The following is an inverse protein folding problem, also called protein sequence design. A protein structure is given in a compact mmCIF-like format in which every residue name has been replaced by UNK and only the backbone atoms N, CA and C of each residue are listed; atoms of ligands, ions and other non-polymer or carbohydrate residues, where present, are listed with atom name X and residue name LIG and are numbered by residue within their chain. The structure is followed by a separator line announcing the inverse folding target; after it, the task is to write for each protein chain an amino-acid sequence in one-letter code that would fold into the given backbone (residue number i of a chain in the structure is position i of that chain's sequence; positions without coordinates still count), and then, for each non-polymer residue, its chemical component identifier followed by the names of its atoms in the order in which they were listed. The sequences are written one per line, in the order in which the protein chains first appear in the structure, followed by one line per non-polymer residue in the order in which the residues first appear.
data_IF_540975942486
#
_entry.id   IF_540975942486
#
_cell.length_a   1.000
_cell.length_b   1.000
_cell.length_c   1.000
_cell.angle_alpha   90.00
_cell.angle_beta   90.00
_cell.angle_gamma   90.00
#
_symmetry.space_group_name_H-M   'P 1'
#
loop_
_entity.id
_entity.type
_entity.pdbx_description
1 polymer ?
#
# COMPACT_ATOMS: atom_id res chain seq x y z
N UNK A 1 -23.19 -11.59 22.21
CA UNK A 1 -22.76 -11.15 20.95
C UNK A 1 -21.09 -10.54 21.06
N UNK A 2 -20.26 -11.62 20.61
CA UNK A 2 -18.66 -11.10 20.32
C UNK A 2 -18.75 -10.12 19.50
N UNK A 3 -18.20 -8.70 20.51
CA UNK A 3 -17.55 -7.85 19.60
C UNK A 3 -17.19 -7.92 18.27
N UNK A 4 -17.57 -8.42 16.74
CA UNK A 4 -16.51 -8.74 15.79
C UNK A 4 -15.78 -7.25 15.72
N UNK A 5 -14.69 -7.36 16.14
CA UNK A 5 -14.01 -5.70 15.60
C UNK A 5 -13.38 -6.38 14.44
N UNK A 6 -14.35 -5.78 13.54
CA UNK A 6 -14.36 -5.18 12.25
C UNK A 6 -12.74 -5.44 11.57
N UNK A 7 -11.97 -6.16 11.23
CA UNK A 7 -10.24 -6.03 10.68
C UNK A 7 -10.37 -5.09 9.60
N UNK A 8 -9.92 -3.84 9.13
CA UNK A 8 -9.39 -2.51 8.52
C UNK A 8 -9.54 -3.44 6.97
N UNK A 9 -10.22 -2.85 6.15
CA UNK A 9 -9.91 -3.85 4.08
C UNK A 9 -8.19 -3.69 3.98
N UNK A 10 -7.52 -4.34 4.21
CA UNK A 10 -5.86 -4.57 3.32
C UNK A 10 -6.31 -4.85 2.01
N UNK A 11 -5.31 -4.10 1.49
CA UNK A 11 -4.83 -4.15 0.29
C UNK A 11 -3.37 -4.56 0.48
N UNK A 12 -3.02 -5.44 -0.86
CA UNK A 12 -1.37 -6.48 -0.65
C UNK A 12 -0.99 -5.97 -1.81
N UNK A 13 0.57 -5.52 -1.50
CA UNK A 13 1.47 -5.45 -2.48
C UNK A 13 2.08 -6.94 -3.33
N UNK A 14 1.16 -6.80 -5.03
CA UNK A 14 1.33 -7.60 -5.68
C UNK A 14 2.28 -7.92 -6.53
N UNK A 15 3.07 -6.33 -6.25
CA UNK A 15 4.53 -6.50 -6.85
C UNK A 15 4.01 -6.16 -8.14
N UNK A 16 5.53 -6.64 -9.14
CA UNK A 16 5.30 -7.29 -10.99
C UNK A 16 4.51 -8.56 -11.23
N UNK A 17 3.96 -9.57 -10.16
CA UNK A 17 3.31 -10.66 -9.77
C UNK A 17 4.12 -11.78 -10.30
N UNK A 18 5.50 -11.77 -9.38
CA UNK A 18 6.51 -12.15 -9.42
C UNK A 18 7.06 -13.12 -10.65
N UNK A 19 6.75 -12.78 -12.09
CA UNK A 19 6.34 -13.71 -13.02
C UNK A 19 5.33 -13.39 -14.51
N UNK A 20 5.41 -14.34 -14.90
CA UNK A 20 3.76 -14.28 -15.62
C UNK A 20 2.99 -14.16 -15.76
N UNK A 21 1.67 -14.90 -16.18
CA UNK A 21 0.24 -14.66 -15.74
C UNK A 21 0.04 -15.68 -14.78
N UNK A 22 0.54 -16.80 -14.92
CA UNK A 22 0.56 -17.93 -14.35
C UNK A 22 0.85 -17.38 -12.52
N UNK A 23 1.73 -17.43 -12.54
CA UNK A 23 2.63 -16.25 -11.24
C UNK A 23 1.11 -15.99 -10.46
N UNK A 24 0.99 -14.46 -11.57
CA UNK A 24 -0.36 -13.93 -11.15
C UNK A 24 -1.17 -14.07 -10.30
N UNK A 25 -1.87 -15.31 -11.30
CA UNK A 25 -3.12 -15.99 -10.90
C UNK A 25 -3.03 -16.52 -9.25
N UNK A 26 -2.18 -17.81 -9.58
CA UNK A 26 -1.66 -18.53 -8.11
C UNK A 26 -1.30 -17.15 -7.25
N UNK A 27 -0.44 -16.32 -7.15
CA UNK A 27 -0.15 -15.40 -6.13
C UNK A 27 -2.07 -14.37 -5.64
N UNK A 28 -2.51 -14.52 -6.71
CA UNK A 28 -3.89 -13.85 -6.41
C UNK A 28 -5.08 -14.88 -5.62
N UNK A 29 -4.79 -15.96 -6.15
CA UNK A 29 -5.34 -17.02 -5.09
C UNK A 29 -4.69 -17.30 -3.61
N UNK A 30 -3.72 -16.81 -3.22
CA UNK A 30 -2.95 -17.04 -1.89
C UNK A 30 -3.18 -15.43 -1.35
N UNK A 31 -3.55 -14.48 -2.33
CA UNK A 31 -3.91 -13.25 -1.13
C UNK A 31 -5.57 -13.46 -0.99
N UNK A 32 -6.41 -13.73 -1.84
CA UNK A 32 -7.45 -14.26 -1.55
C UNK A 32 -7.89 -15.11 -0.40
N UNK A 33 -7.17 -16.22 -0.17
CA UNK A 33 -7.22 -17.20 0.99
C UNK A 33 -7.01 -16.29 1.88
N UNK A 34 -5.85 -15.64 2.24
CA UNK A 34 -5.50 -14.99 3.51
C UNK A 34 -6.24 -13.43 3.55
N UNK A 35 -7.20 -13.60 3.24
CA UNK A 35 -8.58 -12.39 3.20
C UNK A 35 -8.38 -10.85 2.90
N UNK A 36 -7.49 -10.74 1.74
CA UNK A 36 -7.17 -9.29 1.28
C UNK A 36 -8.10 -8.97 0.62
N UNK A 37 -8.64 -7.94 0.51
CA UNK A 37 -9.56 -7.29 0.25
C UNK A 37 -9.08 -6.31 -0.78
N UNK A 38 -7.96 -6.45 -1.29
CA UNK A 38 -7.32 -5.82 -2.61
C UNK A 38 -5.80 -6.07 -3.00
N UNK A 39 -5.60 -6.08 -4.37
CA UNK A 39 -4.08 -6.13 -4.41
C UNK A 39 -4.36 -4.95 -5.73
N UNK A 40 -2.88 -4.49 -5.53
CA UNK A 40 -1.87 -3.85 -6.88
C UNK A 40 -1.04 -4.89 -7.30
N UNK A 41 -0.90 -4.44 -8.56
CA UNK A 41 0.49 -4.60 -8.99
C UNK A 41 0.82 -3.56 -9.92
N UNK A 42 2.27 -3.66 -10.44
CA UNK A 42 2.79 -3.22 -11.70
C UNK A 42 3.18 -3.35 -12.75
N UNK A 43 3.84 -2.69 -14.19
CA UNK A 43 3.89 -3.03 -14.94
C UNK A 43 5.03 -2.79 -15.13
N UNK A 44 5.96 -3.18 -14.08
CA UNK A 44 7.48 -3.41 -14.52
C UNK A 44 7.81 -5.00 -14.75
N UNK A 45 9.33 -5.10 -15.01
CA UNK A 45 9.70 -6.34 -15.53
C UNK A 45 9.54 -7.37 -14.33
N UNK A 46 9.30 -8.22 -14.40
CA UNK A 46 10.12 -9.27 -12.73
C UNK A 46 11.16 -9.30 -12.47
N UNK A 47 11.78 -9.54 -13.26
CA UNK A 47 13.00 -9.94 -12.90
C UNK A 47 14.20 -9.01 -12.49
N UNK A 48 13.58 -7.63 -12.86
CA UNK A 48 14.25 -6.02 -12.50
C UNK A 48 13.58 -5.25 -11.92
N UNK A 49 12.80 -6.11 -10.90
CA UNK A 49 11.80 -4.91 -10.55
C UNK A 49 12.61 -4.23 -9.86
N UNK A 50 11.95 -2.89 -9.42
CA UNK A 50 12.90 -2.07 -8.23
C UNK A 50 11.79 -1.28 -7.43
N UNK A 51 12.23 -0.82 -6.18
CA UNK A 51 11.29 -0.12 -5.48
C UNK A 51 10.67 1.33 -6.48
N UNK A 52 9.54 1.83 -6.46
CA UNK A 52 9.22 2.90 -7.08
C UNK A 52 9.93 4.71 -7.31
N UNK A 53 11.04 4.40 -5.97
CA UNK A 53 11.91 5.60 -5.97
C UNK A 53 13.24 5.15 -6.18
N UNK A 54 13.38 4.54 -6.86
CA UNK A 54 14.37 3.92 -7.47
C UNK A 54 15.07 3.87 -8.95
N UNK A 55 16.23 4.45 -9.59
CA UNK A 55 16.47 4.73 -10.80
C UNK A 55 16.37 2.61 -11.75
N UNK A 56 16.57 3.24 -12.73
CA UNK A 56 16.72 2.15 -13.59
C UNK A 56 15.80 0.57 -13.88
N UNK A 57 14.61 1.36 -13.68
CA UNK A 57 13.01 0.60 -14.08
C UNK A 57 13.03 0.34 -15.19
N UNK A 58 12.35 -0.91 -15.40
CA UNK A 58 12.39 -1.81 -17.08
C UNK A 58 10.44 -1.98 -16.82
N UNK A 59 9.76 -1.47 -17.73
CA UNK A 59 8.16 -1.78 -18.05
C UNK A 59 8.53 -2.78 -19.08
N UNK A 60 7.23 -3.27 -19.06
CA UNK A 60 6.83 -4.29 -19.97
C UNK A 60 5.80 -3.88 -21.01
N UNK A 61 5.48 -4.09 -21.90
CA UNK A 61 4.07 -3.79 -22.73
C UNK A 61 3.09 -3.52 -22.46
N UNK A 62 2.35 -2.81 -22.87
CA UNK A 62 1.07 -2.49 -22.33
C UNK A 62 0.18 -3.91 -22.71
N UNK A 63 -0.06 -4.45 -23.54
CA UNK A 63 -0.77 -5.71 -23.53
C UNK A 63 -0.17 -6.80 -22.72
N UNK A 64 1.20 -7.08 -22.45
CA UNK A 64 1.82 -8.04 -21.82
C UNK A 64 1.04 -7.97 -20.35
N UNK A 65 1.11 -6.50 -19.47
CA UNK A 65 0.80 -6.16 -18.41
C UNK A 65 -1.08 -6.01 -18.54
N UNK A 66 -1.58 -5.59 -19.81
CA UNK A 66 -3.36 -6.40 -19.06
C UNK A 66 -3.38 -7.80 -19.10
N UNK A 67 -2.89 -8.65 -19.45
CA UNK A 67 -2.60 -10.16 -19.84
C UNK A 67 -2.66 -10.47 -18.17
N UNK A 68 -1.85 -9.88 -17.45
CA UNK A 68 -1.62 -9.99 -15.84
C UNK A 68 -2.88 -9.52 -15.12
N UNK A 69 -3.58 -8.33 -15.54
CA UNK A 69 -4.52 -7.98 -14.76
C UNK A 69 -6.01 -8.67 -15.38
N UNK A 70 -5.50 -9.35 -16.45
CA UNK A 70 -6.36 -10.44 -16.69
C UNK A 70 -6.78 -11.66 -15.79
N UNK A 71 -5.14 -11.93 -15.80
CA UNK A 71 -5.35 -13.37 -14.82
C UNK A 71 -5.50 -13.09 -13.29
N UNK A 72 -5.47 -11.70 -12.63
CA UNK A 72 -5.67 -11.39 -11.47
C UNK A 72 -7.06 -11.44 -11.40
N UNK A 73 -8.08 -10.78 -12.42
CA UNK A 73 -9.79 -10.93 -12.32
C UNK A 73 -10.14 -12.40 -12.55
N UNK A 74 -9.59 -13.06 -13.41
CA UNK A 74 -10.06 -14.55 -13.58
C UNK A 74 -9.73 -15.61 -12.12
N UNK A 75 -8.61 -15.47 -11.73
CA UNK A 75 -8.53 -16.09 -10.59
C UNK A 75 -9.43 -15.26 -9.13
N UNK A 76 -10.07 -14.18 -9.10
CA UNK A 76 -11.59 -13.53 -8.46
C UNK A 76 -12.75 -14.07 -8.88
N UNK A 77 -12.73 -14.13 -10.37
CA UNK A 77 -13.56 -14.45 -10.74
C UNK A 77 -14.15 -16.26 -10.21
N UNK A 78 -12.97 -17.08 -10.81
CA UNK A 78 -13.04 -18.16 -10.25
C UNK A 78 -12.88 -18.58 -8.90
N UNK A 79 -12.47 -18.29 -7.61
CA UNK A 79 -12.83 -17.79 -6.84
C UNK A 79 -14.33 -17.46 -6.16
N UNK A 80 -14.92 -16.71 -6.30
CA UNK A 80 -15.67 -16.11 -6.30
C UNK A 80 -15.84 -15.10 -5.45
N UNK A 81 -14.71 -14.74 -5.22
CA UNK A 81 -14.42 -13.22 -4.29
C UNK A 81 -14.41 -12.30 -4.68
N UNK A 82 -15.41 -11.49 -4.86
CA UNK A 82 -14.50 -10.11 -4.90
C UNK A 82 -13.42 -9.55 -4.64
N UNK A 83 -12.33 -9.19 -5.31
CA UNK A 83 -11.55 -8.59 -4.96
C UNK A 83 -10.75 -7.12 -5.90
N UNK A 84 -10.88 -6.35 -4.92
CA UNK A 84 -10.52 -4.78 -5.63
C UNK A 84 -8.62 -5.17 -6.76
N UNK A 85 -8.87 -5.03 -7.75
CA UNK A 85 -7.76 -5.06 -8.29
C UNK A 85 -7.54 -3.80 -9.17
N UNK A 86 -5.93 -3.28 -8.62
CA UNK A 86 -5.31 -1.85 -8.11
C UNK A 86 -4.35 -2.06 -9.73
N UNK A 87 -4.36 -1.30 -10.98
CA UNK A 87 -3.39 -1.23 -11.81
C UNK A 87 -2.51 -0.16 -11.38
N UNK A 88 -0.91 -0.15 -11.42
CA UNK A 88 -0.22 0.54 -10.89
C UNK A 88 0.44 0.50 -12.13
N UNK A 89 1.18 1.36 -12.80
CA UNK A 89 2.02 1.97 -13.51
C UNK A 89 3.14 2.90 -13.00
N UNK A 90 4.92 1.91 -13.36
CA UNK A 90 5.90 2.86 -13.18
C UNK A 90 6.56 3.78 -14.46
N UNK A 91 5.55 3.69 -15.53
CA UNK A 91 6.20 4.81 -16.76
C UNK A 91 6.57 5.62 -16.57
N UNK A 92 6.07 6.70 -15.56
CA UNK A 92 6.33 8.40 -15.67
C UNK A 92 7.83 8.29 -14.96
N UNK A 93 8.56 7.28 -14.57
CA UNK A 93 9.94 7.01 -13.73
C UNK A 93 11.02 5.77 -14.71
N UNK A 94 10.51 5.06 -15.29
CA UNK A 94 10.79 4.08 -15.64
C UNK A 94 11.92 4.83 -17.12
N UNK A 95 13.07 4.30 -17.20
CA UNK A 95 13.68 4.73 -17.96
C UNK A 95 13.70 3.57 -19.62
N UNK A 96 13.45 2.58 -19.04
CA UNK A 96 13.72 1.36 -20.29
C UNK A 96 12.23 0.84 -20.40
N UNK A 97 12.60 -0.25 -21.22
CA UNK A 97 11.36 -0.94 -21.87
C UNK A 97 11.63 -2.37 -22.71
N UNK A 98 10.91 -3.30 -22.32
CA UNK A 98 11.29 -4.76 -22.95
C UNK A 98 11.10 -4.81 -24.23
N UNK A 99 10.26 -4.21 -24.80
CA UNK A 99 9.52 -4.49 -26.51
C UNK A 99 8.77 -2.68 -26.84
N UNK A 100 9.02 -3.22 -28.00
CA UNK A 100 8.58 -2.02 -29.29
C UNK A 100 7.30 -2.91 -29.63
N UNK A 101 6.86 -3.40 -29.49
CA UNK A 101 6.15 -5.08 -29.87
C UNK A 101 4.29 -4.64 -30.16
N UNK A 102 4.18 -3.58 -28.74
CA UNK A 102 2.81 -2.64 -28.55
C UNK A 102 2.71 -1.72 -29.32
N UNK A 103 2.28 -1.66 -30.20
CA UNK A 103 1.65 -0.14 -30.99
C UNK A 103 1.43 1.34 -30.38
N UNK A 104 0.89 0.28 -29.13
CA UNK A 104 -0.12 1.39 -28.32
C UNK A 104 1.33 2.11 -27.54
N UNK A 105 2.60 1.39 -27.54
CA UNK A 105 3.72 1.80 -26.50
C UNK A 105 4.80 2.66 -27.47
N UNK A 106 4.84 2.18 -28.65
CA UNK A 106 6.10 2.23 -29.61
C UNK A 106 6.49 3.96 -30.21
N UNK A 107 5.54 4.33 -30.06
CA UNK A 107 6.25 5.95 -30.47
C UNK A 107 6.42 6.66 -28.81
N UNK A 108 6.68 5.88 -28.28
CA UNK A 108 7.13 6.70 -27.12
C UNK A 108 8.28 6.15 -26.52
N UNK A 109 9.03 5.37 -27.70
CA UNK A 109 10.13 4.53 -27.24
C UNK A 109 11.24 5.29 -28.38
N UNK A 110 12.91 5.14 -28.13
CA UNK A 110 13.78 5.04 -28.42
C UNK A 110 13.64 3.81 -30.04
N UNK A 111 14.25 4.57 -31.03
CA UNK A 111 14.77 3.48 -32.04
C UNK A 111 15.19 2.32 -31.96
N UNK A 112 16.28 2.60 -31.65
CA UNK A 112 17.12 1.95 -31.14
C UNK A 112 17.20 1.04 -29.89
N UNK A 113 17.86 -0.55 -29.48
CA UNK A 113 18.12 -0.75 -28.42
C UNK A 113 19.34 -0.15 -27.64
N UNK A 114 19.58 -0.34 -26.42
CA UNK A 114 20.60 0.10 -25.23
C UNK A 114 21.18 -1.00 -25.51
N UNK A 115 22.80 -1.28 -25.10
CA UNK A 115 23.41 -2.33 -24.68
C UNK A 115 22.64 -3.72 -23.54
N UNK A 116 21.93 -3.17 -22.57
CA UNK A 116 21.43 -3.80 -22.27
C UNK A 116 19.74 -4.65 -22.82
N UNK A 117 19.84 -4.66 -24.03
CA UNK A 117 19.18 -5.13 -24.99
C UNK A 117 17.44 -4.34 -25.01
N UNK A 118 17.04 -3.72 -24.48
CA UNK A 118 16.01 -2.64 -23.81
C UNK A 118 15.74 -1.18 -24.52
N UNK A 119 14.65 -0.86 -24.98
CA UNK A 119 14.41 0.44 -25.56
C UNK A 119 14.44 1.81 -24.55
N UNK A 120 14.91 2.94 -24.83
CA UNK A 120 14.86 4.09 -24.24
C UNK A 120 13.36 4.44 -24.31
N UNK A 121 12.86 5.29 -23.24
CA UNK A 121 11.52 5.85 -22.94
C UNK A 121 11.78 7.25 -23.46
N UNK A 122 11.54 7.88 -24.40
CA UNK A 122 11.49 8.90 -25.13
C UNK A 122 10.77 9.95 -24.64
N UNK A 123 9.33 9.59 -23.97
CA UNK A 123 8.58 10.31 -23.53
C UNK A 123 7.58 9.86 -22.36
N UNK A 124 8.09 9.82 -20.86
CA UNK A 124 7.46 9.36 -19.90
C UNK A 124 6.42 9.75 -19.34
N UNK A 125 5.97 10.93 -19.66
CA UNK A 125 4.67 11.35 -19.12
C UNK A 125 3.62 11.03 -19.92
N UNK A 126 3.64 11.29 -21.49
CA UNK A 126 2.73 10.61 -22.04
C UNK A 126 2.27 9.49 -21.89
N UNK A 127 3.26 8.72 -22.12
CA UNK A 127 3.48 7.26 -21.76
C UNK A 127 2.80 7.08 -20.75
N UNK A 128 3.12 7.22 -19.45
CA UNK A 128 1.97 7.03 -18.41
C UNK A 128 0.93 6.96 -18.66
N UNK A 129 0.10 8.14 -18.93
CA UNK A 129 -0.98 8.34 -19.13
C UNK A 129 -1.53 7.80 -20.44
N UNK A 130 -1.61 6.78 -21.13
CA UNK A 130 -1.46 6.15 -22.27
C UNK A 130 -2.02 5.04 -21.56
N UNK A 131 -0.95 4.64 -20.91
CA UNK A 131 -0.82 3.12 -20.76
C UNK A 131 -1.96 3.36 -19.69
N UNK A 132 -2.12 3.91 -18.31
CA UNK A 132 -2.97 3.91 -17.78
C UNK A 132 -4.47 4.07 -18.36
N UNK A 133 -4.76 4.86 -19.22
CA UNK A 133 -6.11 4.58 -20.02
C UNK A 133 -6.35 3.33 -20.67
N UNK A 134 -5.04 2.76 -21.03
CA UNK A 134 -5.30 1.38 -21.49
C UNK A 134 -5.73 0.74 -20.46
N UNK A 135 -5.12 0.36 -18.86
CA UNK A 135 -5.12 -0.40 -18.30
C UNK A 135 -6.62 -0.19 -17.14
N UNK A 136 -7.40 1.16 -17.83
CA UNK A 136 -8.29 1.43 -16.82
C UNK A 136 -9.96 0.56 -17.38
N UNK A 137 -9.79 0.20 -18.17
CA UNK A 137 -10.74 -0.91 -18.43
C UNK A 137 -10.66 -2.64 -17.62
N UNK A 138 -9.29 -3.08 -16.94
CA UNK A 138 -9.02 -4.17 -16.73
C UNK A 138 -8.58 -3.99 -15.19
N UNK A 139 -8.84 -2.38 -14.64
CA UNK A 139 -8.41 -2.76 -13.17
C UNK A 139 -9.48 -1.80 -12.37
N UNK A 140 -10.04 -1.48 -11.45
CA UNK A 140 -10.97 -1.37 -10.48
C UNK A 140 -10.25 -0.05 -10.29
N UNK A 141 -9.32 0.03 -10.30
CA UNK A 141 -8.82 1.99 -9.50
C UNK A 141 -6.90 1.61 -10.39
N UNK A 142 -6.38 3.06 -10.85
CA UNK A 142 -5.80 3.08 -11.81
C UNK A 142 -4.93 3.88 -10.87
N UNK A 143 -3.47 3.57 -10.79
CA UNK A 143 -2.68 4.66 -9.94
C UNK A 143 -0.76 4.46 -11.32
N UNK A 144 -0.66 5.70 -10.82
CA UNK A 144 0.50 6.42 -11.79
C UNK A 144 1.57 6.28 -10.24
N UNK A 145 2.77 5.90 -10.35
CA UNK A 145 3.64 6.00 -9.45
C UNK A 145 4.76 7.29 -9.61
N UNK A 146 5.03 7.83 -8.66
CA UNK A 146 5.67 9.05 -8.72
C UNK A 146 6.87 8.78 -7.96
N UNK A 147 7.94 9.55 -7.98
CA UNK A 147 8.96 9.90 -7.01
C UNK A 147 8.96 11.33 -6.46
N UNK A 148 8.74 12.51 -7.27
CA UNK A 148 8.53 13.91 -6.06
C UNK A 148 6.66 13.47 -5.96
N UNK A 149 6.53 14.62 -5.24
CA UNK A 149 4.85 14.91 -5.04
C UNK A 149 4.41 16.40 -5.92
N UNK A 150 3.78 16.21 -6.67
CA UNK A 150 3.34 16.96 -7.86
C UNK A 150 1.52 16.75 -8.31
N UNK A 151 1.00 18.19 -7.65
CA UNK A 151 -0.47 18.54 -8.00
C UNK A 151 -0.71 18.50 -9.61
N UNK A 152 0.34 19.40 -10.05
CA UNK A 152 -0.28 19.31 -11.41
C UNK A 152 -0.15 18.41 -12.26
N UNK A 153 0.86 17.74 -12.12
CA UNK A 153 0.74 16.21 -13.07
C UNK A 153 -0.38 15.46 -12.16
N UNK A 154 -0.49 15.09 -11.00
CA UNK A 154 -2.51 14.39 -10.31
C UNK A 154 -3.08 15.04 -11.31
N UNK A 155 -3.54 16.40 -11.45
CA UNK A 155 -4.69 16.74 -11.86
C UNK A 155 -4.81 16.45 -13.43
N UNK A 156 -3.57 16.25 -14.04
CA UNK A 156 -3.46 16.32 -15.59
C UNK A 156 -4.11 14.51 -15.70
N UNK A 157 -3.60 14.00 -15.28
CA UNK A 157 -3.45 12.81 -14.91
C UNK A 157 -4.97 12.28 -14.88
N UNK A 158 -5.70 12.72 -13.96
CA UNK A 158 -7.20 12.31 -13.45
C UNK A 158 -8.13 13.14 -14.37
N UNK A 159 -7.66 14.22 -14.94
CA UNK A 159 -8.60 14.43 -16.18
C UNK A 159 -8.30 13.93 -17.14
N UNK A 160 -6.85 13.70 -17.76
CA UNK A 160 -7.24 12.59 -18.74
C UNK A 160 -8.19 11.24 -18.74
N UNK A 161 -7.78 10.19 -17.75
CA UNK A 161 -8.68 9.37 -17.25
C UNK A 161 -10.39 9.66 -17.38
N UNK A 162 -10.44 10.60 -16.96
CA UNK A 162 -11.99 10.48 -16.48
C UNK A 162 -12.47 10.95 -18.26
N UNK A 163 -12.01 11.56 -19.32
CA UNK A 163 -12.43 11.88 -20.15
C UNK A 163 -13.31 10.56 -20.83
N UNK A 164 -12.54 9.50 -20.76
CA UNK A 164 -13.01 7.98 -21.21
C UNK A 164 -13.65 7.17 -20.08
N UNK A 165 -13.21 7.14 -18.80
CA UNK A 165 -13.81 6.26 -17.46
C UNK A 165 -13.75 7.62 -16.38
N UNK A 166 -15.16 8.18 -16.66
CA UNK A 166 -15.62 9.48 -15.82
C UNK A 166 -15.66 9.00 -14.56
N UNK A 167 -16.00 7.35 -14.17
CA UNK A 167 -16.29 6.99 -12.57
C UNK A 167 -14.91 6.53 -12.03
N UNK A 168 -13.74 6.41 -12.68
CA UNK A 168 -12.59 5.31 -12.57
C UNK A 168 -12.19 6.11 -11.13
N UNK A 169 -12.12 5.20 -10.12
CA UNK A 169 -11.25 5.27 -8.69
C UNK A 169 -9.56 5.71 -9.05
N UNK A 170 -8.88 6.62 -8.61
CA UNK A 170 -7.59 6.68 -9.18
C UNK A 170 -7.17 7.04 -7.28
N UNK A 171 -5.60 6.06 -7.58
CA UNK A 171 -4.85 6.03 -5.83
C UNK A 171 -3.22 6.92 -6.22
N UNK A 172 -3.40 7.41 -5.06
CA UNK A 172 -2.48 8.07 -4.68
C UNK A 172 -1.35 7.53 -3.60
N UNK A 173 -0.25 7.89 -4.13
CA UNK A 173 1.17 7.29 -2.68
C UNK A 173 1.66 8.42 -2.48
N UNK A 174 1.17 8.89 -1.20
CA UNK A 174 1.90 10.04 -0.33
C UNK A 174 3.08 9.83 0.60
N UNK A 175 4.44 9.42 -0.11
CA UNK A 175 5.21 8.43 0.41
C UNK A 175 6.06 9.50 1.12
N UNK A 176 6.16 8.96 1.88
CA UNK A 176 7.32 9.49 3.16
C UNK A 176 8.93 9.84 2.85
N UNK A 177 9.53 8.98 1.03
CA UNK A 177 10.40 9.03 0.45
C UNK A 177 10.49 10.71 -0.26
N UNK A 178 9.15 11.05 -0.04
CA UNK A 178 9.42 11.91 -0.96
C UNK A 178 9.52 13.39 0.22
N UNK A 179 10.68 14.58 -0.98
CA UNK A 179 11.26 15.84 0.01
C UNK A 179 9.90 16.75 0.01
N UNK A 180 9.00 16.28 0.94
CA UNK A 180 7.69 17.47 0.81
C UNK A 180 7.89 19.11 1.03
N UNK A 181 9.08 19.52 1.85
CA UNK A 181 9.42 20.52 1.98
C UNK A 181 10.09 21.04 1.25
N UNK A 182 11.05 20.47 0.22
CA UNK A 182 11.58 21.05 -1.23
C UNK A 182 10.79 21.38 -2.10
N UNK A 183 9.34 21.01 -2.28
CA UNK A 183 8.21 21.23 -3.39
C UNK A 183 7.25 22.08 -2.84
N UNK A 184 6.64 22.03 -1.36
CA UNK A 184 5.47 22.39 -0.75
C UNK A 184 6.20 23.02 0.80
N UNK A 185 4.80 23.95 1.06
CA UNK A 185 5.29 24.80 2.30
C UNK A 185 4.33 23.39 3.25
N UNK A 186 4.23 24.22 4.56
CA UNK A 186 3.27 23.28 5.22
C UNK A 186 2.18 23.09 5.24
N UNK A 187 1.85 24.40 4.73
CA UNK A 187 0.34 24.71 4.64
C UNK A 187 -0.28 23.53 3.29
N UNK A 188 0.48 23.91 2.41
CA UNK A 188 0.01 22.90 0.99
C UNK A 188 0.09 21.50 1.37
N UNK A 189 1.15 21.17 2.26
CA UNK A 189 0.93 19.58 2.78
C UNK A 189 0.07 19.23 3.66
N UNK A 190 -0.67 19.87 4.11
CA UNK A 190 -2.03 19.88 5.18
C UNK A 190 -2.87 20.13 4.09
N UNK A 191 -2.96 20.49 2.83
CA UNK A 191 -4.04 20.40 2.02
C UNK A 191 -3.99 19.28 1.38
N UNK A 192 -2.82 19.07 0.91
CA UNK A 192 -2.09 17.94 -0.46
C UNK A 192 -3.52 17.01 -0.39
N UNK A 193 -3.85 16.22 0.66
CA UNK A 193 -4.53 14.65 0.55
C UNK A 193 -6.20 15.70 0.11
N UNK A 194 -6.91 16.51 0.28
CA UNK A 194 -7.97 17.44 0.02
C UNK A 194 -8.13 17.45 -1.37
N UNK A 195 -6.97 18.02 -1.81
CA UNK A 195 -6.49 18.63 -3.34
C UNK A 195 -6.50 17.16 -3.91
N UNK A 196 -6.15 16.42 -3.92
CA UNK A 196 -6.01 14.86 -4.63
C UNK A 196 -7.34 14.39 -4.61
N UNK A 197 -7.76 14.23 -3.49
CA UNK A 197 -9.67 14.47 -3.49
C UNK A 197 -10.45 14.61 -4.13
N UNK A 198 -10.06 16.49 -4.62
CA UNK A 198 -10.87 16.76 -5.39
C UNK A 198 -10.93 16.45 -6.91
N UNK A 199 -9.35 15.91 -6.61
CA UNK A 199 -9.23 15.30 -8.60
C UNK A 199 -9.90 14.27 -8.35
N UNK A 200 -10.48 13.30 -7.41
CA UNK A 200 -10.49 12.17 -7.38
C UNK A 200 -10.12 11.06 -7.22
N UNK A 201 -8.98 10.99 -6.68
CA UNK A 201 -8.09 10.41 -5.94
C UNK A 201 -8.65 9.75 -4.32
N UNK A 202 -9.96 8.42 -4.80
CA UNK A 202 -9.98 8.33 -3.51
C UNK A 202 -9.52 7.51 -2.85
N UNK A 203 -8.59 6.31 -3.29
CA UNK A 203 -7.32 5.79 -2.72
C UNK A 203 -6.11 6.63 -2.38
N UNK A 204 -5.63 6.95 -1.32
CA UNK A 204 -4.78 7.99 -0.90
C UNK A 204 -3.92 7.20 0.00
N UNK A 205 -2.56 6.36 0.13
CA UNK A 205 -2.07 5.79 1.24
C UNK A 205 -0.55 6.53 1.58
N UNK A 206 -0.05 6.17 2.68
CA UNK A 206 1.19 6.64 2.95
C UNK A 206 2.20 5.52 3.52
N UNK A 207 2.85 5.23 1.74
CA UNK A 207 3.62 4.04 2.16
C UNK A 207 4.72 3.82 3.53
N UNK A 208 5.24 2.81 4.07
CA UNK A 208 6.32 2.70 5.05
C UNK A 208 6.19 3.71 6.46
N UNK A 209 5.28 4.20 6.48
CA UNK A 209 4.59 4.84 7.58
C UNK A 209 4.52 3.92 8.86
N UNK A 210 4.03 3.16 8.79
CA UNK A 210 4.49 2.15 9.85
C UNK A 210 5.65 1.40 9.99
N UNK A 211 6.42 1.14 9.30
CA UNK A 211 8.13 1.10 9.15
C UNK A 211 8.84 1.97 9.37
N UNK A 212 8.74 3.48 9.17
CA UNK A 212 9.16 4.67 10.02
C UNK A 212 8.88 5.02 11.31
N UNK A 213 7.69 4.43 11.81
CA UNK A 213 7.23 5.11 13.13
C UNK A 213 8.13 3.85 13.87
N UNK A 214 7.62 2.19 13.77
CA UNK A 214 8.13 1.64 14.80
C UNK A 214 10.24 1.31 14.14
N UNK A 215 10.81 1.76 13.56
CA UNK A 215 12.14 1.94 13.65
C UNK A 215 12.43 3.02 14.45
N UNK A 216 12.11 3.81 13.79
CA UNK A 216 12.16 5.22 15.07
C UNK A 216 12.14 5.13 16.38
N UNK A 217 10.96 4.92 16.63
CA UNK A 217 10.59 4.97 18.00
C UNK A 217 11.14 3.31 18.61
N UNK A 218 11.72 2.30 17.96
CA UNK A 218 12.73 1.54 18.18
C UNK A 218 13.88 1.59 19.14
N UNK A 219 14.59 2.89 17.65
CA UNK A 219 15.52 3.54 17.99
C UNK A 219 15.51 4.47 19.20
N UNK A 220 14.39 5.34 19.54
CA UNK A 220 14.79 6.38 20.40
C UNK A 220 14.69 5.67 21.54
N UNK A 221 14.21 4.49 21.87
CA UNK A 221 13.74 3.65 23.34
C UNK A 221 15.05 2.93 23.61
N UNK A 222 15.82 2.28 22.66
CA UNK A 222 17.31 1.75 22.49
C UNK A 222 18.20 2.79 22.95
N UNK A 223 17.98 4.54 22.33
CA UNK A 223 19.22 5.37 22.57
C UNK A 223 18.89 5.49 24.32
N UNK A 224 17.69 5.88 24.93
CA UNK A 224 17.58 6.29 25.85
C UNK A 224 17.87 4.94 27.05
N UNK A 225 17.38 3.85 26.86
CA UNK A 225 17.53 2.85 27.53
C UNK A 225 19.46 2.80 27.99
N UNK A 226 20.23 2.97 27.26
CA UNK A 226 21.37 2.85 27.21
C UNK A 226 22.17 3.94 28.11
N UNK A 227 21.69 5.40 27.97
CA UNK A 227 22.16 6.34 28.77
C UNK A 227 20.75 6.17 30.01
N UNK A 228 20.04 6.29 30.18
CA UNK A 228 19.19 6.11 31.11
C UNK A 228 18.43 4.91 31.82
N UNK A 229 18.56 4.02 31.31
CA UNK A 229 18.17 2.03 31.91
C UNK A 229 16.64 2.38 31.90
N UNK A 230 16.06 1.96 32.96
CA UNK A 230 14.52 1.66 33.34
C UNK A 230 13.56 2.85 33.41
N UNK A 231 14.80 4.47 33.06
CA UNK A 231 14.09 5.79 33.16
C UNK A 231 13.35 5.56 32.16
N UNK A 232 13.56 4.87 30.76
CA UNK A 232 13.74 5.18 29.31
C UNK A 232 12.35 4.39 29.34
N UNK A 233 12.26 3.42 30.03
CA UNK A 233 10.63 2.31 29.91
C UNK A 233 9.66 3.58 30.90
N UNK A 234 9.65 4.05 32.02
CA UNK A 234 9.50 4.74 32.28
C UNK A 234 8.55 5.46 31.49
N UNK A 235 9.40 6.62 30.79
CA UNK A 235 9.03 7.68 29.50
C UNK A 235 8.05 6.98 28.48
N UNK A 236 8.57 5.68 28.20
CA UNK A 236 7.31 5.05 27.18
C UNK A 236 6.12 4.74 27.78
N UNK A 237 5.89 4.13 29.56
CA UNK A 237 4.80 4.35 29.69
C UNK A 237 4.14 5.48 30.19
N UNK A 238 4.62 6.62 30.66
CA UNK A 238 4.01 8.03 30.81
C UNK A 238 3.24 8.00 29.33
N UNK A 239 4.50 7.92 28.29
CA UNK A 239 3.59 8.40 26.93
C UNK A 239 2.40 7.83 26.46
N UNK A 240 2.62 6.36 26.64
CA UNK A 240 1.16 5.68 26.64
C UNK A 240 0.00 5.75 27.30
N UNK A 241 0.09 6.13 28.58
CA UNK A 241 -0.83 6.97 29.62
C UNK A 241 -1.36 8.54 28.68
N UNK A 242 -0.07 8.91 28.39
CA UNK A 242 -0.60 10.61 27.69
C UNK A 242 -1.76 10.10 26.38
N UNK A 243 -1.71 9.26 25.30
CA UNK A 243 -1.94 8.49 24.36
C UNK A 243 -3.49 7.86 24.67
N UNK A 244 -3.31 7.53 25.84
CA UNK A 244 -5.27 6.57 26.14
C UNK A 244 -6.44 7.24 26.60
N UNK A 245 -5.44 9.43 26.98
CA UNK A 245 -6.31 10.23 27.00
C UNK A 245 -7.24 10.69 25.50
N UNK A 246 -6.43 9.87 24.27
CA UNK A 246 -6.97 10.28 23.10
C UNK A 246 -7.56 8.72 22.29
N UNK A 247 -7.95 7.72 23.57
CA UNK A 247 -8.70 6.94 22.80
C UNK A 247 -6.89 5.38 22.21
N UNK A 248 -5.69 5.78 22.69
CA UNK A 248 -4.85 4.69 22.70
C UNK A 248 -5.06 3.48 23.68
N UNK A 249 -5.38 2.05 23.26
CA UNK A 249 -5.50 0.91 23.46
C UNK A 249 -4.63 0.00 24.10
N UNK A 250 -3.20 0.19 23.56
CA UNK A 250 -2.58 -0.60 23.55
C UNK A 250 -1.81 -0.82 25.02
N UNK A 251 -1.91 -0.49 26.10
CA UNK A 251 -1.93 -0.34 27.29
C UNK A 251 -1.87 -1.56 27.98
N UNK A 252 -3.48 -1.74 28.05
CA UNK A 252 -3.89 -2.83 28.00
C UNK A 252 -3.98 -4.29 27.00
N UNK A 253 -2.41 -4.37 26.43
CA UNK A 253 -2.10 -5.17 25.58
C UNK A 253 -2.10 -6.36 25.63
N UNK A 254 -2.67 -7.55 26.83
CA UNK A 254 -3.74 -8.75 26.63
C UNK A 254 -5.06 -8.54 26.10
N UNK A 255 -5.50 -7.45 26.62
CA UNK A 255 -7.04 -7.15 25.87
C UNK A 255 -6.74 -7.39 24.45
N UNK A 256 -5.89 -6.42 23.65
CA UNK A 256 -5.80 -6.16 22.56
C UNK A 256 -5.07 -7.46 21.43
N UNK A 257 -4.61 -8.46 22.35
CA UNK A 257 -4.39 -9.59 21.54
C UNK A 257 -5.23 -10.93 21.68
N UNK A 258 -6.58 -10.15 22.42
CA UNK A 258 -7.92 -11.25 22.85
C UNK A 258 -8.27 -11.75 23.93
N UNK A 259 -7.09 -11.49 24.75
CA UNK A 259 -7.04 -12.12 26.16
C UNK A 259 -8.95 -12.29 26.89
N UNK A 260 -9.53 -11.20 26.44
CA UNK A 260 -10.80 -11.11 26.75
C UNK A 260 -11.62 -12.33 26.39
N UNK A 261 -11.22 -12.93 25.12
CA UNK A 261 -12.26 -13.64 24.83
C UNK A 261 -11.94 -15.18 25.30
N UNK A 262 -10.59 -15.41 25.28
CA UNK A 262 -10.87 -16.75 26.44
C UNK A 262 -10.75 -16.01 27.97
N UNK A 263 -11.12 -15.49 28.37
CA UNK A 263 -11.53 -14.97 29.95
C UNK A 263 -13.25 -15.21 29.81
N UNK A 264 -13.98 -14.95 28.88
CA UNK A 264 -15.46 -15.02 29.17
C UNK A 264 -15.68 -16.75 28.60
N UNK A 265 -14.78 -17.42 27.33
CA UNK A 265 -15.01 -19.03 27.73
C UNK A 265 -14.66 -19.31 28.81
N UNK A 266 -13.30 -19.15 29.61
CA UNK A 266 -13.30 -19.41 30.98
C UNK A 266 -14.61 -19.01 31.87
N UNK A 267 -15.18 -18.15 32.09
CA UNK A 267 -16.29 -17.73 32.49
C UNK A 267 -17.33 -18.21 32.51
N UNK A 268 -17.92 -18.90 31.47
CA UNK A 268 -18.80 -19.64 30.69
C UNK A 268 -18.98 -20.90 31.35
N UNK A 269 -17.56 -21.64 31.08
CA UNK A 269 -16.74 -23.04 31.27
C UNK A 269 -16.81 -23.45 32.70
N UNK A 270 -16.24 -22.05 33.73
CA UNK A 270 -16.11 -22.61 34.86
C UNK A 270 -16.69 -21.57 36.08
N UNK A 271 -17.65 -20.87 35.88
CA UNK A 271 -18.07 -20.24 36.60
C UNK A 271 -17.10 -19.00 36.74
N UNK A 272 -17.95 -17.79 37.29
CA UNK A 272 -17.61 -16.37 37.66
C UNK A 272 -16.41 -16.20 38.76
N UNK A 273 -16.84 -17.41 39.69
CA UNK A 273 -16.34 -17.90 40.61
C UNK A 273 -14.61 -18.24 40.41
N UNK A 274 -14.10 -19.21 39.41
CA UNK A 274 -13.01 -19.76 39.12
C UNK A 274 -11.86 -19.25 39.46
N UNK A 275 -10.96 -19.53 40.48
CA UNK A 275 -9.52 -19.34 40.56
C UNK A 275 -8.88 -19.53 39.41
N UNK A 276 -9.31 -19.88 38.28
CA UNK A 276 -8.42 -20.22 36.85
C UNK A 276 -8.65 -19.18 35.98
N UNK A 277 -9.30 -17.88 36.11
CA UNK A 277 -10.23 -16.73 35.36
C UNK A 277 -8.52 -15.81 35.72
N UNK A 278 -8.14 -15.38 34.50
CA UNK A 278 -6.84 -14.68 34.18
C UNK A 278 -6.92 -13.36 34.76
N UNK A 279 -8.23 -13.01 34.81
CA UNK A 279 -8.55 -11.49 35.07
C UNK A 279 -8.34 -11.20 36.69
N UNK A 280 -8.57 -11.91 37.63
CA UNK A 280 -8.73 -12.23 39.08
C UNK A 280 -7.57 -12.04 39.24
N UNK A 281 -6.85 -10.97 40.18
CA UNK A 281 -5.65 -10.70 40.45
C UNK A 281 -4.61 -10.13 39.60
N UNK A 282 -5.37 -9.79 38.48
CA UNK A 282 -4.22 -9.48 37.35
C UNK A 282 -3.90 -8.13 37.86
N UNK A 283 -2.88 -7.80 37.84
CA UNK A 283 -1.92 -6.51 37.76
C UNK A 283 -2.69 -5.54 36.17
N UNK A 284 -3.02 -5.86 35.41
CA UNK A 284 -4.16 -5.40 34.01
C UNK A 284 -4.97 -4.81 34.25
N UNK A 285 -5.26 -4.76 35.51
CA UNK A 285 -6.58 -3.66 36.13
C UNK A 285 -6.11 -2.59 36.99
N UNK A 286 -5.01 -2.77 37.32
CA UNK A 286 -4.25 -1.45 38.08
C UNK A 286 -3.25 -0.72 37.16
N UNK A 287 -3.01 -1.47 35.98
CA UNK A 287 -2.35 -0.73 34.65
C UNK A 287 -2.37 0.81 34.63
N UNK A 288 -1.95 1.78 34.89
CA UNK A 288 -1.94 3.16 34.71
C UNK A 288 -3.61 3.81 34.60
#
# INVERSE_FOLDING_TARGET
ELDKKKLPPIIADGESGFGGIYNVYELTNQFIDSGVSGIHFEDQLASEKKCGHVGGKVVIPTHEYIKKLNAARLSSDVSGVPIIIIARTDAMNAKLMTSDFDDRDSKYLSKNRTSDGYFLIENNHEMAIAKSLNYAEYADVVWCETNTPDLGFAKEFADEIRKSHPNKILAYNCSPSFNWLDKFTKKEIENFQSELSSYGYKLQFVSLAGFHSLASSMYDLASKYKGGNMSAILELQQFEKDLSKDGYTGIKHQQEVGGNYYERIGEALLGDESELLSKKDSTENTQF
#
